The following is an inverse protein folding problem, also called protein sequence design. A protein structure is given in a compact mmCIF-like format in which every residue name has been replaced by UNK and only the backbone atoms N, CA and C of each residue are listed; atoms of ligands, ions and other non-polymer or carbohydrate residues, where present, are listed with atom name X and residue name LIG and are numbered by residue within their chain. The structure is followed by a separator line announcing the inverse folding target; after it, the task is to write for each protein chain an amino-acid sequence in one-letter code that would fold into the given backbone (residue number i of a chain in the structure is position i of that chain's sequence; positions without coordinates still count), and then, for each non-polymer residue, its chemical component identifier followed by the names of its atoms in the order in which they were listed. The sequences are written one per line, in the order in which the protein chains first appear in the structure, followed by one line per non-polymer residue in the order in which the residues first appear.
data_IF_261924344987
#
_entry.id   IF_261924344987
#
_cell.length_a   1.000
_cell.length_b   1.000
_cell.length_c   1.000
_cell.angle_alpha   90.00
_cell.angle_beta   90.00
_cell.angle_gamma   90.00
#
_symmetry.space_group_name_H-M   'P 1'
#
loop_
_entity.id
_entity.type
_entity.pdbx_description
1 polymer ?
#
# COMPACT_ATOMS: atom_id res chain seq x y z
N UNK A 1 -17.09 58.37 32.34
CA UNK A 1 -15.88 57.02 32.41
C UNK A 1 -15.95 56.13 31.99
N UNK A 2 -15.43 56.44 30.50
CA UNK A 2 -15.25 55.27 29.18
C UNK A 2 -15.60 53.58 29.65
N UNK A 3 -16.82 53.59 28.66
CA UNK A 3 -16.53 51.71 28.69
C UNK A 3 -16.06 50.89 27.66
N UNK A 4 -14.85 50.38 27.65
CA UNK A 4 -14.18 49.78 26.84
C UNK A 4 -14.66 48.19 26.86
N UNK A 5 -15.67 48.18 25.35
CA UNK A 5 -16.00 46.78 24.76
C UNK A 5 -15.03 45.97 24.10
N UNK A 6 -13.72 45.17 24.87
CA UNK A 6 -13.07 44.24 24.52
C UNK A 6 -14.33 42.85 23.82
N UNK A 7 -14.12 42.83 22.30
CA UNK A 7 -14.34 41.63 21.63
C UNK A 7 -13.40 40.81 21.50
N UNK A 8 -13.74 40.17 21.63
CA UNK A 8 -12.99 38.73 21.58
C UNK A 8 -12.98 38.19 20.16
N UNK A 9 -11.77 38.29 19.95
CA UNK A 9 -11.25 37.56 18.44
C UNK A 9 -10.30 36.30 18.79
N UNK A 10 -10.98 34.69 18.60
CA UNK A 10 -10.08 33.72 18.94
C UNK A 10 -10.67 33.28 17.62
N UNK A 11 -9.26 33.45 17.26
CA UNK A 11 -8.35 32.97 15.98
C UNK A 11 -8.18 31.61 15.80
N UNK A 12 -8.96 31.07 15.61
CA UNK A 12 -9.08 29.34 15.20
C UNK A 12 -8.30 29.38 14.22
N UNK A 13 -6.85 28.73 14.79
CA UNK A 13 -5.51 28.51 13.77
C UNK A 13 -6.09 26.55 12.97
N UNK A 14 -6.98 26.56 12.13
CA UNK A 14 -6.96 25.21 11.83
C UNK A 14 -5.55 24.42 10.87
N UNK A 15 -4.70 24.18 11.87
CA UNK A 15 -3.43 22.86 11.69
C UNK A 15 -4.11 22.02 10.86
N UNK A 16 -3.79 22.15 9.74
CA UNK A 16 -3.35 20.64 8.63
C UNK A 16 -2.53 19.75 9.21
N UNK A 17 -2.54 19.43 9.67
CA UNK A 17 -1.52 17.44 9.80
C UNK A 17 -1.34 16.67 8.88
N UNK A 18 -0.47 17.64 7.76
CA UNK A 18 -0.50 16.49 6.75
C UNK A 18 0.29 14.79 7.61
N UNK A 19 0.16 14.23 7.20
CA UNK A 19 0.73 12.72 7.66
C UNK A 19 1.63 12.40 7.23
N UNK A 20 3.21 12.92 7.66
CA UNK A 20 4.15 13.30 7.09
C UNK A 20 4.68 11.39 7.64
N UNK A 21 4.42 10.26 6.31
CA UNK A 21 4.70 9.05 6.57
C UNK A 21 6.45 9.16 6.41
N UNK A 22 6.29 8.28 7.79
CA UNK A 22 8.03 8.30 8.14
C UNK A 22 9.16 7.60 6.60
N UNK A 23 9.46 8.15 6.49
CA UNK A 23 10.57 7.86 4.88
C UNK A 23 11.70 6.43 6.37
N UNK A 24 11.47 5.34 5.91
CA UNK A 24 11.82 4.24 6.05
C UNK A 24 12.88 3.89 5.35
N UNK A 25 13.79 3.93 6.60
CA UNK A 25 15.38 4.15 6.45
C UNK A 25 15.91 2.58 5.59
N UNK A 26 16.41 2.54 4.77
CA UNK A 26 16.56 1.30 4.84
C UNK A 26 17.95 1.21 5.53
N UNK A 27 18.13 -0.13 6.46
CA UNK A 27 19.36 -0.50 7.08
C UNK A 27 20.24 -1.55 5.94
N UNK A 28 20.01 -1.87 4.59
CA UNK A 28 20.67 -2.47 4.00
C UNK A 28 21.57 -1.51 2.74
N UNK A 29 22.43 -1.42 2.68
CA UNK A 29 23.33 -0.23 1.78
C UNK A 29 23.37 -0.33 0.47
N UNK A 30 22.49 -1.93 0.14
CA UNK A 30 22.13 -2.33 -1.68
C UNK A 30 20.87 -2.36 -1.40
N UNK A 31 19.77 -1.83 -0.90
CA UNK A 31 18.29 -1.68 -1.10
C UNK A 31 18.16 -0.30 -0.65
N UNK A 32 17.34 0.88 -1.95
CA UNK A 32 16.67 1.92 -1.31
C UNK A 32 15.93 2.07 -0.63
N UNK A 33 15.77 3.28 0.56
CA UNK A 33 14.72 3.43 1.39
C UNK A 33 13.39 3.05 0.53
N UNK A 34 13.00 3.59 -0.62
CA UNK A 34 11.55 3.13 -1.09
C UNK A 34 11.61 1.75 -1.71
N UNK A 35 12.70 1.28 -1.84
CA UNK A 35 12.69 -0.32 -2.27
C UNK A 35 12.06 -0.93 -1.18
N UNK A 36 13.32 -0.83 -0.21
CA UNK A 36 13.11 -1.71 1.58
C UNK A 36 11.86 -1.00 2.23
N UNK A 37 11.16 -0.05 2.00
CA UNK A 37 9.58 0.57 2.32
C UNK A 37 8.58 -0.29 1.75
N UNK A 38 8.85 -0.85 -0.03
CA UNK A 38 7.92 -1.64 -0.58
C UNK A 38 8.02 -3.10 -0.34
N UNK A 39 9.45 -3.54 0.17
CA UNK A 39 9.10 -4.70 0.48
C UNK A 39 8.72 -5.14 2.11
N UNK A 40 8.97 -4.20 2.75
CA UNK A 40 8.58 -4.39 4.24
C UNK A 40 7.02 -4.17 4.22
N UNK A 41 6.72 -2.87 3.95
CA UNK A 41 5.01 -2.78 4.32
C UNK A 41 4.34 -2.74 3.06
N UNK A 42 4.97 -2.99 1.99
CA UNK A 42 4.04 -2.97 0.70
C UNK A 42 3.84 -1.55 -0.09
N UNK A 43 4.47 -0.66 0.25
CA UNK A 43 4.00 1.06 0.18
C UNK A 43 4.61 1.11 -1.32
N UNK A 44 3.86 0.62 -2.16
CA UNK A 44 4.05 1.28 -3.67
C UNK A 44 3.06 1.72 -4.08
N UNK A 45 2.22 2.50 -4.38
CA UNK A 45 1.07 2.79 -5.59
C UNK A 45 1.34 2.39 -6.61
N UNK A 46 2.58 2.42 -7.46
CA UNK A 46 2.26 1.70 -9.01
C UNK A 46 1.96 0.54 -8.85
N UNK A 47 2.30 -0.53 -8.26
CA UNK A 47 2.01 -1.92 -8.35
C UNK A 47 0.43 -1.75 -8.70
N UNK A 48 -0.61 -1.04 -7.72
CA UNK A 48 -2.09 -0.97 -7.55
C UNK A 48 -2.79 0.00 -8.88
N UNK A 49 -1.86 1.06 -9.28
CA UNK A 49 -2.20 1.95 -9.63
C UNK A 49 -3.57 0.86 -11.60
N UNK A 50 -3.09 -0.20 -11.83
CA UNK A 50 -3.85 -0.35 -12.99
C UNK A 50 -5.26 -0.72 -12.57
N UNK A 51 -5.51 -1.09 -11.30
CA UNK A 51 -6.52 -1.56 -10.57
C UNK A 51 -7.17 -0.18 -9.83
N UNK A 52 -6.86 0.89 -9.13
CA UNK A 52 -7.63 1.68 -9.06
C UNK A 52 -7.78 2.73 -10.37
N UNK A 53 -7.43 2.86 -10.99
CA UNK A 53 -7.67 3.11 -12.68
C UNK A 53 -8.52 3.03 -13.39
N UNK A 54 -8.76 1.42 -12.76
CA UNK A 54 -10.40 0.99 -13.66
C UNK A 54 -11.27 0.31 -12.85
N UNK A 55 -11.34 1.34 -11.43
CA UNK A 55 -12.17 0.84 -10.85
C UNK A 55 -12.61 -0.24 -10.21
N UNK A 56 -10.99 -0.90 -9.83
CA UNK A 56 -10.79 -2.02 -8.69
C UNK A 56 -10.63 -1.30 -7.69
N UNK A 57 -11.12 -1.30 -6.58
CA UNK A 57 -10.99 -0.90 -4.99
C UNK A 57 -9.79 -1.46 -4.27
N UNK A 58 -9.16 -0.84 -3.49
CA UNK A 58 -8.21 -1.76 -2.49
C UNK A 58 -9.57 -2.33 -1.43
N UNK A 59 -9.25 -3.39 -0.59
CA UNK A 59 -9.42 -3.69 0.32
C UNK A 59 -10.13 -2.24 1.55
N UNK A 60 -8.72 -1.81 2.02
CA UNK A 60 -8.27 -1.16 2.98
C UNK A 60 -8.85 -0.10 2.75
N UNK A 61 -8.80 0.78 1.79
CA UNK A 61 -9.90 1.88 1.05
C UNK A 61 -11.26 2.03 1.44
N UNK A 62 -12.20 0.75 0.93
CA UNK A 62 -13.21 -0.07 0.94
C UNK A 62 -13.96 0.34 2.57
N UNK A 63 -13.16 -0.54 3.55
CA UNK A 63 -13.23 -0.59 4.99
C UNK A 63 -12.96 0.91 5.42
N UNK A 64 -12.21 1.82 4.96
CA UNK A 64 -12.08 3.17 5.53
C UNK A 64 -13.86 3.54 5.47
N UNK A 65 -14.43 3.67 4.29
CA UNK A 65 -15.74 3.70 3.88
C UNK A 65 -16.57 3.30 3.94
N UNK A 66 -16.30 2.37 4.65
CA UNK A 66 -17.57 1.13 4.84
C UNK A 66 -18.74 2.03 5.21
N UNK A 67 -19.21 2.67 6.31
CA UNK A 67 -20.32 3.43 6.60
C UNK A 67 -20.94 4.50 5.64
N UNK A 68 -20.16 4.72 4.57
CA UNK A 68 -20.40 5.81 3.72
C UNK A 68 -20.78 4.74 2.10
N UNK A 69 -20.38 3.88 2.12
CA UNK A 69 -20.75 2.52 1.25
C UNK A 69 -21.94 1.68 2.19
N UNK A 70 -22.41 2.20 3.09
CA UNK A 70 -23.46 0.93 3.95
C UNK A 70 -23.26 -0.73 3.96
N UNK A 71 -21.71 -0.94 3.86
CA UNK A 71 -21.24 -2.28 3.81
C UNK A 71 -21.80 -3.38 4.48
N UNK A 72 -22.28 -4.21 4.03
CA UNK A 72 -23.05 -5.25 4.88
C UNK A 72 -21.75 -6.16 6.06
N UNK A 73 -22.55 -6.61 7.30
CA UNK A 73 -21.59 -7.15 7.98
C UNK A 73 -20.64 -8.33 7.01
N UNK A 74 -21.60 -9.38 6.50
CA UNK A 74 -20.94 -10.23 5.64
C UNK A 74 -19.68 -9.45 4.71
N UNK A 75 -19.69 -8.87 4.21
CA UNK A 75 -19.50 -7.89 3.05
C UNK A 75 -17.88 -7.12 3.85
N UNK A 76 -18.04 -7.09 5.00
CA UNK A 76 -16.92 -6.37 5.97
C UNK A 76 -16.27 -7.26 6.22
N UNK A 77 -16.77 -8.24 6.68
CA UNK A 77 -15.52 -9.75 6.74
C UNK A 77 -15.00 -10.39 5.67
N UNK A 78 -15.66 -10.45 4.45
CA UNK A 78 -15.06 -10.92 3.18
C UNK A 78 -14.07 -9.90 3.02
N UNK A 79 -14.10 -8.90 2.85
CA UNK A 79 -12.95 -7.69 2.54
C UNK A 79 -11.76 -8.01 3.74
N UNK A 80 -12.61 -7.61 4.93
CA UNK A 80 -11.03 -8.04 6.06
C UNK A 80 -10.48 -9.04 5.73
N UNK A 81 -11.01 -10.14 5.70
CA UNK A 81 -10.68 -11.73 4.94
C UNK A 81 -9.35 -11.49 3.86
N UNK A 82 -10.01 -10.70 2.81
CA UNK A 82 -8.99 -10.28 1.85
C UNK A 82 -8.22 -9.14 2.10
N UNK A 83 -8.07 -8.47 3.09
CA UNK A 83 -7.14 -7.41 3.24
C UNK A 83 -5.90 -8.33 4.23
N UNK A 84 -6.49 -9.04 4.93
CA UNK A 84 -5.18 -9.79 6.08
C UNK A 84 -4.50 -10.70 5.03
N UNK A 85 -4.84 -11.59 4.46
CA UNK A 85 -4.52 -12.61 3.31
C UNK A 85 -3.37 -11.55 2.40
N UNK A 86 -3.88 -10.75 1.88
CA UNK A 86 -3.03 -9.67 1.21
C UNK A 86 -2.02 -9.07 1.91
N UNK A 87 -2.18 -8.71 3.20
CA UNK A 87 -1.25 -8.12 4.05
C UNK A 87 0.14 -8.98 4.40
N UNK A 88 -1.00 -10.69 4.31
CA UNK A 88 0.22 -11.75 5.09
C UNK A 88 0.88 -11.57 3.38
N UNK A 89 0.67 -12.03 2.47
CA UNK A 89 1.23 -12.73 1.20
C UNK A 89 2.66 -11.73 0.62
N UNK A 90 2.24 -9.88 1.08
CA UNK A 90 3.11 -8.84 1.03
C UNK A 90 4.39 -9.33 1.90
N UNK A 91 3.97 -9.40 3.05
CA UNK A 91 5.04 -9.50 4.16
C UNK A 91 6.04 -10.67 4.13
N UNK A 92 5.50 -11.71 3.42
CA UNK A 92 5.90 -13.24 3.28
C UNK A 92 6.95 -12.93 2.03
N UNK A 93 6.23 -12.12 0.53
CA UNK A 93 7.55 -12.25 -0.51
C UNK A 93 8.42 -11.19 -0.02
N UNK A 94 8.20 -10.30 0.84
CA UNK A 94 9.33 -8.78 1.54
C UNK A 94 10.07 -9.77 1.57
N UNK A 95 10.22 -10.59 3.00
CA UNK A 95 11.38 -11.45 3.59
C UNK A 95 11.81 -12.28 2.25
N UNK A 96 11.52 -12.50 1.60
CA UNK A 96 12.01 -13.61 0.94
C UNK A 96 12.77 -12.59 -0.72
N UNK A 97 12.48 -11.50 -0.93
CA UNK A 97 13.29 -10.22 -1.65
C UNK A 97 14.20 -10.09 -0.81
N UNK A 98 14.12 -9.58 0.06
CA UNK A 98 15.34 -9.03 1.26
C UNK A 98 16.49 -10.29 0.89
N UNK A 99 15.56 -11.46 1.63
CA UNK A 99 16.61 -12.45 1.48
C UNK A 99 17.51 -12.63 0.09
N UNK A 100 16.78 -12.41 -0.47
CA UNK A 100 17.22 -13.57 -2.53
C UNK A 100 18.50 -12.01 -2.71
N UNK A 101 17.74 -10.61 -2.57
CA UNK A 101 18.55 -9.05 -2.73
C UNK A 101 20.13 -9.46 -1.74
N UNK A 102 20.16 -10.12 -0.61
CA UNK A 102 21.37 -10.40 0.37
C UNK A 102 22.30 -11.39 -0.29
N UNK A 103 21.84 -12.39 -0.73
CA UNK A 103 22.26 -13.39 -1.29
C UNK A 103 23.23 -13.01 -2.31
N UNK A 104 22.46 -11.74 -3.49
CA UNK A 104 22.81 -11.51 -4.64
C UNK A 104 23.92 -10.54 -4.32
N UNK A 105 23.65 -9.72 -3.40
CA UNK A 105 24.83 -8.61 -2.99
C UNK A 105 26.00 -9.67 -1.66
N UNK A 106 25.79 -10.44 -1.91
CA UNK A 106 27.26 -11.35 -0.68
C UNK A 106 28.06 -12.02 -1.81
N UNK A 107 27.52 -12.31 -3.30
CA UNK A 107 28.36 -12.71 -4.41
C UNK A 107 29.00 -11.95 -4.91
N UNK A 108 28.45 -10.32 -5.38
CA UNK A 108 29.13 -9.39 -5.50
C UNK A 108 30.33 -9.03 -4.67
N UNK A 109 29.86 -8.59 -3.52
CA UNK A 109 31.04 -8.81 -2.43
C UNK A 109 31.94 -9.55 -2.18
N UNK A 110 31.84 -10.63 -2.61
CA UNK A 110 33.16 -11.82 -2.40
C UNK A 110 33.45 -12.23 -3.82
N UNK A 111 33.09 -11.61 -4.90
CA UNK A 111 33.75 -11.82 -6.07
C UNK A 111 33.69 -12.94 -6.57
N UNK A 112 32.13 -13.75 -6.11
CA UNK A 112 31.70 -14.87 -6.46
C UNK A 112 30.54 -15.46 -7.35
N UNK A 113 30.45 -13.98 -7.47
CA UNK A 113 29.19 -14.16 -8.46
C UNK A 113 29.73 -14.40 -10.39
N UNK A 114 29.01 -15.35 -10.74
CA UNK A 114 29.36 -15.34 -12.26
C UNK A 114 27.70 -15.68 -13.20
N UNK A 115 27.76 -15.71 -14.38
CA UNK A 115 26.74 -15.56 -15.34
C UNK A 115 25.12 -16.33 -14.55
N UNK A 116 25.18 -17.54 -14.53
CA UNK A 116 24.62 -18.37 -13.95
C UNK A 116 24.02 -17.86 -12.68
N UNK A 117 24.65 -17.72 -11.57
CA UNK A 117 24.72 -17.09 -9.99
C UNK A 117 23.30 -15.90 -10.27
N UNK A 118 24.08 -15.15 -11.54
CA UNK A 118 23.35 -13.61 -11.91
C UNK A 118 21.93 -14.16 -12.42
N UNK A 119 21.91 -14.38 -13.43
CA UNK A 119 20.51 -15.46 -13.79
C UNK A 119 19.90 -15.67 -13.08
N UNK A 120 19.92 -16.70 -12.15
CA UNK A 120 19.26 -17.23 -11.29
C UNK A 120 19.16 -16.72 -10.14
N UNK A 121 19.63 -16.17 -9.45
CA UNK A 121 18.90 -14.67 -8.42
C UNK A 121 18.28 -13.38 -9.16
N UNK A 122 18.66 -12.91 -10.32
CA UNK A 122 17.97 -11.89 -10.55
C UNK A 122 16.43 -12.41 -11.18
N UNK A 123 16.47 -13.78 -12.11
CA UNK A 123 15.11 -14.58 -11.95
C UNK A 123 13.90 -14.50 -11.16
N UNK A 124 15.12 -15.21 -9.96
CA UNK A 124 13.95 -15.33 -8.96
C UNK A 124 13.33 -14.19 -7.81
N UNK A 125 14.61 -13.14 -8.01
CA UNK A 125 14.04 -11.71 -7.60
C UNK A 125 12.60 -11.41 -8.40
N UNK A 126 13.19 -11.03 -9.42
CA UNK A 126 11.52 -10.79 -10.60
C UNK A 126 10.58 -11.49 -10.53
N UNK A 127 10.40 -12.97 -10.01
CA UNK A 127 9.62 -13.87 -9.66
C UNK A 127 8.81 -13.67 -8.41
N UNK A 128 9.50 -13.19 -7.64
CA UNK A 128 8.92 -12.27 -5.76
C UNK A 128 8.18 -11.55 -6.23
N UNK A 129 8.91 -10.73 -6.75
CA UNK A 129 8.07 -9.37 -7.29
C UNK A 129 7.08 -9.30 -8.01
N UNK A 130 6.82 -10.53 -9.00
CA UNK A 130 5.75 -10.47 -9.74
C UNK A 130 4.74 -10.99 -8.75
N UNK A 131 5.27 -12.46 -7.85
CA UNK A 131 4.12 -12.89 -6.54
C UNK A 131 3.26 -11.48 -6.16
N UNK A 132 4.55 -10.90 -5.35
CA UNK A 132 3.84 -9.46 -4.46
C UNK A 132 2.96 -8.50 -5.00
N UNK A 133 2.98 -8.82 -6.96
CA UNK A 133 2.30 -7.75 -7.44
C UNK A 133 0.80 -8.43 -7.42
N UNK A 134 0.91 -9.57 -7.98
CA UNK A 134 -0.39 -10.28 -7.94
C UNK A 134 -0.80 -10.41 -7.12
N UNK A 135 -0.64 -10.60 -5.54
CA UNK A 135 -1.17 -10.24 -4.17
C UNK A 135 -1.93 -9.39 -4.09
N UNK A 136 -1.57 -7.97 -4.42
CA UNK A 136 -1.95 -6.59 -4.63
C UNK A 136 -3.48 -6.72 -5.51
N UNK A 137 -3.01 -7.06 -6.59
CA UNK A 137 -4.21 -7.06 -8.17
C UNK A 137 -5.29 -8.25 -7.07
N UNK A 138 -4.67 -9.07 -7.17
CA UNK A 138 -5.97 -9.99 -6.96
C UNK A 138 -6.99 -9.57 -5.51
N UNK A 139 -6.16 -8.82 -4.52
CA UNK A 139 -7.18 -8.19 -3.65
C UNK A 139 -7.93 -7.25 -4.31
N UNK A 140 -7.59 -6.48 -5.08
CA UNK A 140 -8.44 -5.82 -5.60
C UNK A 140 -9.65 -5.95 -6.80
N UNK A 141 -9.22 -6.97 -7.42
CA UNK A 141 -10.23 -8.00 -7.83
C UNK A 141 -11.04 -8.67 -7.00
N UNK A 142 -10.78 -9.61 -5.85
CA UNK A 142 -11.54 -10.13 -4.79
C UNK A 142 -12.73 -8.65 -4.51
N UNK A 143 -12.02 -7.87 -3.74
CA UNK A 143 -13.21 -6.23 -3.41
C UNK A 143 -13.86 -6.04 -4.00
N UNK A 144 -13.56 -5.57 -5.40
CA UNK A 144 -14.36 -5.44 -6.71
C UNK A 144 -15.94 -6.64 -6.58
N UNK A 145 -15.27 -7.50 -6.95
CA UNK A 145 -16.28 -8.92 -6.58
C UNK A 145 -17.29 -9.11 -5.59
N UNK A 146 -17.23 -8.22 -4.40
CA UNK A 146 -17.64 -8.25 -3.02
C UNK A 146 -18.84 -6.91 -3.15
N UNK A 147 -18.56 -6.21 -3.81
CA UNK A 147 -19.44 -4.64 -4.01
C UNK A 147 -20.63 -4.81 -5.29
N UNK A 148 -21.81 -4.21 -4.11
CA UNK A 148 -22.59 -4.01 -5.33
C UNK A 148 -22.43 -2.76 -6.95
N UNK A 149 -22.75 -2.88 -7.86
CA UNK A 149 -22.90 -2.14 -9.08
C UNK A 149 -23.01 -0.31 -8.26
N UNK A 150 -24.26 -0.43 -6.82
CA UNK A 150 -24.81 0.90 -6.56
C UNK A 150 -23.75 1.14 -5.80
N UNK A 151 -22.77 0.09 -4.71
CA UNK A 151 -21.55 0.83 -4.02
C UNK A 151 -20.31 1.18 -4.29
N UNK A 152 -19.80 0.50 -5.84
CA UNK A 152 -19.66 0.98 -6.73
C UNK A 152 -19.61 2.09 -7.15
N UNK A 153 -20.27 2.13 -8.00
CA UNK A 153 -20.75 4.27 -8.48
C UNK A 153 -20.43 5.13 -6.78
N UNK A 154 -20.49 4.57 -5.81
CA UNK A 154 -20.99 5.51 -4.83
C UNK A 154 -19.30 5.53 -4.06
N UNK A 155 -18.32 4.66 -4.33
CA UNK A 155 -16.54 4.59 -4.11
C UNK A 155 -16.27 5.43 -4.77
N UNK A 156 -16.47 5.09 -6.67
CA UNK A 156 -15.98 6.47 -7.45
C UNK A 156 -16.08 7.32 -7.16
N UNK A 157 -17.55 8.14 -7.07
CA UNK A 157 -17.83 9.33 -6.24
C UNK A 157 -16.75 9.89 -5.46
N UNK A 158 -16.80 9.68 -4.32
CA UNK A 158 -16.29 9.99 -3.30
C UNK A 158 -14.50 9.84 -3.60
N UNK A 159 -14.01 8.78 -4.13
CA UNK A 159 -12.65 8.83 -5.01
C UNK A 159 -12.49 10.33 -5.36
N UNK A 160 -13.76 10.85 -6.48
CA UNK A 160 -13.17 12.03 -7.42
C UNK A 160 -13.62 13.28 -6.21
N UNK A 161 -14.29 13.32 -5.29
CA UNK A 161 -14.33 14.67 -4.48
C UNK A 161 -13.42 14.89 -3.74
N UNK A 162 -12.10 13.71 -3.48
CA UNK A 162 -11.35 13.79 -2.68
C UNK A 162 -9.42 14.46 -3.56
N UNK A 163 -9.99 15.05 -5.24
CA UNK A 163 -8.96 15.07 -5.83
C UNK A 163 -8.94 16.88 -5.95
#
# INVERSE_FOLDING_TARGET
MKIILSTFFCAFMFSAKAQQDSIEVSPLKFIGDKEYAYYTKGNDPSLVLIAELNNYPSPQKVLDKQKQLNLSTDQKIQIQTIHTEMMRKIKEMGGFLITEQTKLNKLFETNKVNEGSLIYHTNKIGALEGEMRNAYLKAHLRTRGILTAQQLKKYDSIKNTNK
#
